data_IF_371743750712
#
_entry.id   IF_371743750712
#
_cell.length_a   1.000
_cell.length_b   1.000
_cell.length_c   1.000
_cell.angle_alpha   90.00
_cell.angle_beta   90.00
_cell.angle_gamma   90.00
#
_symmetry.space_group_name_H-M   'P 1'
#
loop_
_entity.id
_entity.type
_entity.pdbx_description
1 polymer ?
#
# COMPACT_ATOMS: atom_id res chain seq x y z
N UNK A 1 -8.40 -26.09 21.23
CA UNK A 1 -9.60 -24.93 21.66
C UNK A 1 -9.11 -23.62 21.78
N UNK A 2 -8.21 -22.64 20.56
CA UNK A 2 -8.15 -21.69 20.57
C UNK A 2 -8.85 -20.65 21.09
N UNK A 3 -9.23 -20.04 22.11
CA UNK A 3 -10.18 -18.83 22.16
C UNK A 3 -11.23 -18.37 20.59
N UNK A 4 -12.39 -18.39 20.98
CA UNK A 4 -13.15 -18.19 19.73
C UNK A 4 -13.29 -16.57 19.20
N UNK A 5 -12.66 -15.35 20.44
CA UNK A 5 -12.64 -14.24 20.34
C UNK A 5 -11.11 -13.38 20.37
N UNK A 6 -10.13 -14.61 20.60
CA UNK A 6 -8.67 -14.15 20.74
C UNK A 6 -8.17 -13.30 19.49
N UNK A 7 -7.54 -12.00 19.79
CA UNK A 7 -6.96 -10.84 19.60
C UNK A 7 -7.87 -10.72 18.18
N UNK A 8 -9.26 -10.85 18.28
CA UNK A 8 -10.38 -9.98 17.60
C UNK A 8 -10.64 -8.08 17.86
N UNK A 9 -9.97 -7.46 17.09
CA UNK A 9 -10.32 -5.58 17.58
C UNK A 9 -11.56 -5.57 16.99
N UNK A 10 -11.95 -6.41 16.17
CA UNK A 10 -13.18 -5.45 15.48
C UNK A 10 -14.33 -7.13 15.70
N UNK A 11 -15.59 -7.31 15.31
CA UNK A 11 -16.44 -8.59 14.80
C UNK A 11 -16.28 -9.15 13.36
N UNK A 12 -15.61 -10.09 13.47
CA UNK A 12 -14.95 -10.97 12.44
C UNK A 12 -15.50 -11.21 10.92
N UNK A 13 -16.58 -10.40 10.75
CA UNK A 13 -17.03 -10.30 9.64
C UNK A 13 -17.42 -9.18 9.15
N UNK A 14 -17.69 -8.15 10.04
CA UNK A 14 -18.00 -6.34 9.92
C UNK A 14 -16.59 -5.68 10.05
N UNK A 15 -15.60 -6.24 10.68
CA UNK A 15 -14.52 -5.60 10.44
C UNK A 15 -13.30 -6.08 9.86
N UNK A 16 -13.93 -7.19 9.33
CA UNK A 16 -12.75 -7.76 8.08
C UNK A 16 -13.46 -7.05 7.33
N UNK A 17 -14.77 -6.97 6.91
CA UNK A 17 -15.33 -5.92 5.63
C UNK A 17 -14.30 -4.19 5.45
N UNK A 18 -14.57 -3.67 6.78
CA UNK A 18 -14.49 -2.76 6.73
C UNK A 18 -13.00 -2.63 6.47
N UNK A 19 -11.57 -3.51 7.76
CA UNK A 19 -10.33 -3.61 7.32
C UNK A 19 -9.86 -3.50 5.67
N UNK A 20 -10.70 -4.32 5.24
CA UNK A 20 -11.20 -4.80 3.60
C UNK A 20 -10.74 -3.61 2.61
N UNK A 21 -12.26 -2.88 2.99
CA UNK A 21 -12.32 -1.26 2.31
C UNK A 21 -11.15 0.01 2.74
N UNK A 22 -11.09 -0.42 4.06
CA UNK A 22 -10.21 0.42 4.17
C UNK A 22 -8.49 0.01 3.45
N UNK A 23 -8.10 -0.88 3.32
CA UNK A 23 -6.54 -1.48 2.54
C UNK A 23 -7.00 -1.00 1.42
N UNK A 24 -8.44 -1.50 0.48
CA UNK A 24 -8.30 -1.26 -0.98
C UNK A 24 -8.24 0.45 -1.11
N UNK A 25 -9.17 1.36 -0.65
CA UNK A 25 -8.82 2.38 -0.85
C UNK A 25 -7.79 3.05 -0.11
N UNK A 26 -6.75 2.89 0.88
CA UNK A 26 -4.92 3.15 1.27
C UNK A 26 -4.35 2.82 -0.08
N UNK A 27 -4.85 1.34 -0.48
CA UNK A 27 -3.05 1.07 -1.32
C UNK A 27 -3.59 1.19 -3.15
N UNK A 28 -5.04 1.50 -3.13
CA UNK A 28 -5.15 2.43 -4.70
C UNK A 28 -4.88 4.17 -4.55
N UNK A 29 -5.26 4.78 -3.56
CA UNK A 29 -5.11 6.09 -3.41
C UNK A 29 -3.32 6.32 -3.32
N UNK A 30 -2.19 5.23 -2.75
CA UNK A 30 -0.79 5.23 -2.40
C UNK A 30 -0.55 4.73 -4.03
N UNK A 31 -1.01 3.99 -4.97
CA UNK A 31 -0.62 3.64 -5.98
C UNK A 31 -0.64 4.40 -7.23
N UNK A 32 -1.73 5.57 -7.01
CA UNK A 32 -2.64 6.44 -7.44
C UNK A 32 -1.10 7.89 -7.55
N UNK A 33 -1.02 8.15 -6.10
CA UNK A 33 0.07 8.91 -5.89
C UNK A 33 1.03 8.60 -6.66
N UNK A 34 1.59 7.20 -6.64
CA UNK A 34 3.26 7.11 -6.98
C UNK A 34 3.09 6.89 -8.54
N UNK A 35 2.25 6.59 -8.98
CA UNK A 35 2.20 6.63 -10.74
C UNK A 35 2.46 8.62 -10.85
N UNK A 36 1.59 9.37 -10.40
CA UNK A 36 1.31 10.62 -10.72
C UNK A 36 2.88 11.19 -10.00
N UNK A 37 2.85 10.86 -9.09
CA UNK A 37 3.80 11.48 -7.95
C UNK A 37 5.53 11.07 -8.04
N UNK A 38 5.81 9.94 -7.93
CA UNK A 38 6.59 8.37 -7.82
C UNK A 38 7.91 8.93 -8.95
N UNK A 39 8.13 9.40 -9.64
CA UNK A 39 8.95 9.94 -10.78
C UNK A 39 10.03 10.82 -10.30
N UNK A 40 9.28 12.16 -9.25
CA UNK A 40 9.97 13.06 -8.33
C UNK A 40 10.86 12.12 -7.19
N UNK A 41 10.32 11.18 -6.43
CA UNK A 41 10.40 10.75 -5.56
C UNK A 41 11.90 9.55 -5.89
N UNK A 42 11.62 8.73 -6.80
CA UNK A 42 12.55 7.65 -7.00
C UNK A 42 12.91 8.02 -8.47
N UNK A 43 14.55 8.05 -8.71
CA UNK A 43 15.02 9.21 -9.90
C UNK A 43 15.75 7.80 -10.39
N UNK A 44 14.99 6.38 -10.62
CA UNK A 44 15.95 5.18 -11.50
C UNK A 44 14.45 4.88 -12.10
N UNK A 45 14.36 4.94 -13.11
CA UNK A 45 13.36 4.45 -14.26
C UNK A 45 13.31 2.87 -13.95
N UNK A 46 12.42 1.90 -14.38
CA UNK A 46 10.98 2.13 -13.87
C UNK A 46 10.61 1.99 -12.69
N UNK A 47 11.33 2.06 -11.41
CA UNK A 47 11.04 1.77 -10.03
C UNK A 47 9.87 2.02 -9.63
N UNK A 48 9.34 3.37 -10.13
CA UNK A 48 7.85 4.06 -9.11
C UNK A 48 6.86 3.35 -9.65
N UNK A 49 6.98 2.85 -11.00
CA UNK A 49 5.92 1.90 -11.50
C UNK A 49 5.70 1.08 -11.27
N UNK A 50 6.40 -0.22 -10.49
CA UNK A 50 6.64 -1.37 -9.75
C UNK A 50 6.42 -0.75 -8.65
N UNK A 51 6.40 -0.18 -8.21
CA UNK A 51 5.57 0.52 -6.68
C UNK A 51 4.40 0.36 -6.86
N UNK A 52 3.57 1.43 -7.54
CA UNK A 52 2.79 1.61 -7.83
C UNK A 52 1.84 0.60 -7.75
N UNK A 53 2.52 -0.18 -8.85
CA UNK A 53 1.58 -2.04 -9.71
C UNK A 53 1.19 -2.37 -8.43
N UNK A 54 2.53 -2.72 -7.55
CA UNK A 54 2.34 -3.88 -6.22
C UNK A 54 1.18 -3.16 -5.28
N UNK A 55 1.00 -1.89 -5.33
CA UNK A 55 -0.09 -1.19 -4.60
C UNK A 55 -1.53 -1.32 -4.80
N UNK A 56 -1.57 -1.35 -6.52
CA UNK A 56 -2.38 -1.46 -6.98
C UNK A 56 -3.16 -3.37 -7.08
N UNK A 57 -2.13 -3.64 -7.40
CA UNK A 57 -2.35 -5.49 -7.02
C UNK A 57 -2.80 -5.77 -5.84
N UNK A 58 -2.10 -5.11 -4.52
CA UNK A 58 -3.17 -5.37 -3.05
C UNK A 58 -4.17 -4.60 -3.12
N UNK A 59 -4.29 -3.39 -3.20
CA UNK A 59 -5.74 -3.07 -3.47
C UNK A 59 -6.96 -3.73 -4.08
N UNK A 60 -6.90 -4.75 -5.33
CA UNK A 60 -7.62 -5.75 -6.04
C UNK A 60 -7.53 -7.10 -5.21
N UNK A 61 -6.64 -7.32 -4.48
CA UNK A 61 -6.53 -7.90 -3.86
C UNK A 61 -7.43 -8.24 -2.38
N UNK A 62 -7.21 -7.08 -1.89
CA UNK A 62 -8.57 -5.97 -0.57
C UNK A 62 -9.50 -6.48 -1.15
N UNK A 63 -9.67 -5.61 -2.49
CA UNK A 63 -11.26 -5.69 -2.96
C UNK A 63 -11.73 -7.46 -3.37
N UNK A 64 -11.04 -8.29 -3.66
CA UNK A 64 -11.30 -9.42 -3.77
C UNK A 64 -11.78 -9.94 -2.37
N UNK A 65 -11.22 -9.72 -1.51
CA UNK A 65 -11.14 -9.84 -0.18
C UNK A 65 -12.41 -9.51 0.82
N UNK A 66 -12.76 -8.35 0.41
CA UNK A 66 -14.06 -7.80 0.52
C UNK A 66 -15.10 -8.71 0.27
N UNK A 67 -15.47 -9.03 -1.01
CA UNK A 67 -16.30 -9.76 -1.53
C UNK A 67 -16.26 -11.23 -1.25
N UNK A 68 -15.21 -11.56 -0.70
CA UNK A 68 -15.20 -12.89 0.18
C UNK A 68 -15.98 -13.04 1.39
N UNK A 69 -15.46 -12.10 1.93
CA UNK A 69 -15.69 -11.78 3.65
C UNK A 69 -17.37 -11.29 3.66
N UNK A 70 -17.82 -10.65 2.49
CA UNK A 70 -19.75 -10.22 2.22
C UNK A 70 -19.88 -11.93 1.62
N UNK A 71 -20.04 -12.69 0.52
CA UNK A 71 -20.40 -14.08 0.79
C UNK A 71 -20.31 -14.97 1.30
N UNK A 72 -19.17 -14.88 2.50
CA UNK A 72 -18.87 -16.17 2.98
C UNK A 72 -17.75 -17.38 2.23
N UNK A 73 -17.29 -16.85 1.08
CA UNK A 73 -16.88 -17.85 0.59
C UNK A 73 -15.55 -18.10 0.24
N UNK A 74 -16.27 -19.96 0.70
CA UNK A 74 -14.32 -20.73 1.39
C UNK A 74 -13.47 -20.84 0.19
N UNK A 75 -13.66 -20.50 -0.93
CA UNK A 75 -12.65 -20.58 -2.21
C UNK A 75 -11.88 -19.41 -2.16
N UNK A 76 -12.85 -18.25 -2.08
CA UNK A 76 -12.06 -16.98 -1.88
C UNK A 76 -11.01 -16.56 -0.80
N UNK A 77 -11.57 -17.09 0.08
CA UNK A 77 -10.73 -16.91 1.44
C UNK A 77 -9.67 -17.79 1.62
N UNK A 78 -9.69 -19.02 0.78
CA UNK A 78 -8.58 -20.36 1.10
C UNK A 78 -7.39 -19.47 -0.27
N UNK A 79 -8.14 -18.65 -1.43
CA UNK A 79 -7.18 -18.58 -2.43
C UNK A 79 -6.50 -17.10 -1.45
N UNK A 80 -7.14 -16.70 -1.37
CA UNK A 80 -6.72 -15.27 -0.51
C UNK A 80 -5.22 -15.80 0.56
N UNK A 81 -5.78 -16.66 1.56
CA UNK A 81 -4.91 -17.23 2.59
C UNK A 81 -3.57 -17.94 1.98
N UNK A 82 -3.40 -18.60 0.88
CA UNK A 82 -2.58 -18.83 -0.31
C UNK A 82 -1.60 -17.65 -0.74
N UNK A 83 -2.04 -16.56 -1.42
CA UNK A 83 -1.34 -15.36 -2.23
C UNK A 83 -0.96 -14.61 -0.70
N UNK A 84 -1.44 -14.13 0.73
CA UNK A 84 -1.24 -12.94 1.36
C UNK A 84 -0.26 -12.75 1.59
N UNK A 85 0.41 -14.11 2.02
CA UNK A 85 1.71 -14.58 2.96
C UNK A 85 2.99 -13.76 1.88
N UNK A 86 2.87 -14.45 0.47
CA UNK A 86 3.62 -14.23 -0.34
C UNK A 86 3.72 -12.07 -0.66
N UNK A 87 2.53 -11.80 -0.80
CA UNK A 87 2.14 -10.16 -0.72
C UNK A 87 2.80 -9.61 0.57
N UNK A 88 2.54 -10.15 1.75
CA UNK A 88 3.41 -9.85 3.02
C UNK A 88 4.86 -9.22 2.48
N UNK A 89 5.94 -10.35 2.16
CA UNK A 89 6.69 -10.40 2.19
C UNK A 89 7.74 -9.39 1.20
N UNK A 90 6.83 -9.74 -0.44
CA UNK A 90 7.23 -8.11 -1.48
C UNK A 90 6.73 -7.04 -0.42
N UNK A 91 5.47 -6.78 0.14
CA UNK A 91 5.26 -5.59 0.98
C UNK A 91 6.61 -5.45 1.67
N UNK A 92 7.23 -6.14 2.32
CA UNK A 92 8.61 -5.49 3.56
C UNK A 92 9.91 -5.20 2.17
N UNK A 93 9.83 -5.98 1.57
CA UNK A 93 11.04 -5.67 0.74
C UNK A 93 10.53 -3.94 0.06
N UNK A 94 9.36 -3.62 -0.55
CA UNK A 94 9.15 -2.86 -0.88
C UNK A 94 9.18 -1.31 0.20
N UNK A 95 8.60 -1.67 1.08
CA UNK A 95 8.96 -0.43 1.91
C UNK A 95 10.16 -0.49 2.66
N UNK A 96 11.32 -1.53 2.31
CA UNK A 96 12.71 -1.24 2.36
C UNK A 96 13.70 -0.88 1.72
N UNK A 97 13.27 -1.24 0.36
CA UNK A 97 13.67 -0.35 -0.66
C UNK A 97 13.37 0.98 -0.87
N UNK A 98 12.16 1.28 -0.79
CA UNK A 98 11.59 3.15 -1.26
C UNK A 98 12.32 3.47 0.16
N UNK A 99 12.24 3.07 1.24
CA UNK A 99 12.63 4.21 2.27
C UNK A 99 14.47 4.11 2.08
N UNK A 100 15.19 3.23 1.97
CA UNK A 100 16.29 3.30 1.45
C UNK A 100 16.85 4.43 0.13
N UNK A 101 15.77 4.35 -0.77
CA UNK A 101 15.94 5.22 -1.71
C UNK A 101 15.78 6.78 -1.46
N UNK A 102 14.69 6.74 -0.70
CA UNK A 102 14.53 8.46 0.31
C UNK A 102 15.50 8.27 0.66
N UNK A 103 16.60 7.95 1.83
CA UNK A 103 17.70 8.46 2.37
C UNK A 103 18.45 8.82 1.44
N UNK A 104 18.72 8.03 0.27
CA UNK A 104 19.89 8.00 -0.05
C UNK A 104 19.97 9.19 -1.46
N UNK A 105 19.00 9.05 -2.13
CA UNK A 105 18.95 10.27 -3.24
C UNK A 105 18.02 11.98 -2.65
N UNK A 106 17.99 12.25 -1.25
CA UNK A 106 17.58 12.99 -0.94
C UNK A 106 17.70 14.11 -1.40
N UNK A 107 19.52 14.60 -2.01
CA UNK A 107 19.82 16.04 -2.01
C UNK A 107 19.75 15.43 -3.48
N UNK A 108 19.09 14.93 -4.59
CA UNK A 108 18.60 15.40 -5.15
C UNK A 108 17.14 15.66 -5.22
N UNK A 109 16.24 14.95 -4.09
CA UNK A 109 14.98 15.75 -4.26
C UNK A 109 14.95 17.34 -3.50
N UNK A 110 15.53 17.83 -2.74
CA UNK A 110 16.32 19.14 -2.37
C UNK A 110 16.68 19.92 -3.73
N UNK A 111 17.11 19.14 -4.92
CA UNK A 111 17.67 20.38 -5.80
C UNK A 111 16.31 20.63 -6.72
N UNK A 112 15.30 19.47 -6.65
CA UNK A 112 14.06 19.04 -7.50
C UNK A 112 13.38 20.70 -6.70
N UNK A 113 13.30 20.63 -5.39
CA UNK A 113 12.54 21.62 -4.50
C UNK A 113 13.37 23.30 -4.70
N UNK A 114 14.82 23.27 -5.07
CA UNK A 114 15.22 24.67 -5.06
C UNK A 114 14.84 24.77 -6.69
N UNK A 115 14.76 24.10 -7.31
CA UNK A 115 14.57 24.95 -8.64
C UNK A 115 13.34 24.55 -9.60
N UNK A 116 11.94 24.71 -8.50
CA UNK A 116 10.77 24.95 -9.08
C UNK A 116 10.56 24.03 -9.12
N UNK A 117 10.41 22.41 -8.47
CA UNK A 117 9.66 21.42 -8.80
C UNK A 117 9.90 20.60 -10.22
N UNK A 118 11.11 20.85 -10.69
CA UNK A 118 11.36 20.14 -11.66
C UNK A 118 11.81 18.89 -11.39
N UNK A 119 11.86 17.89 -12.31
CA UNK A 119 12.09 16.79 -11.97
C UNK A 119 13.61 16.97 -12.05
N UNK A 120 14.48 15.88 -11.36
CA UNK A 120 15.93 15.73 -11.29
C UNK A 120 16.55 14.93 -12.54
N UNK A 121 15.77 14.09 -13.17
CA UNK A 121 15.94 12.94 -14.32
C UNK A 121 15.56 13.65 -15.43
N UNK A 122 14.92 14.67 -15.73
CA UNK A 122 15.18 15.40 -16.64
C UNK A 122 15.73 16.11 -16.90
N UNK A 123 16.13 16.99 -15.63
CA UNK A 123 17.60 18.09 -15.78
C UNK A 123 18.89 17.37 -16.01
N UNK A 124 18.98 16.25 -15.75
CA UNK A 124 20.10 15.75 -15.70
C UNK A 124 20.98 14.82 -16.74
N UNK A 125 19.56 14.15 -17.07
CA UNK A 125 19.85 13.02 -18.00
C UNK A 125 19.99 13.07 -19.68
N UNK A 126 19.29 14.41 -19.71
CA UNK A 126 18.58 14.84 -20.92
C UNK A 126 19.32 16.15 -21.25
N UNK A 127 20.04 16.63 -21.15
CA UNK A 127 20.91 18.19 -21.20
C UNK A 127 21.38 18.20 -20.00
N UNK A 128 22.98 18.01 -20.42
CA UNK A 128 24.42 18.88 -18.62
C UNK A 128 23.73 20.67 -18.90
N UNK A 129 23.24 21.09 -19.69
CA UNK A 129 23.13 22.78 -19.63
C UNK A 129 21.85 23.32 -19.37
N UNK A 130 20.87 22.41 -19.25
CA UNK A 130 19.17 22.17 -18.79
C UNK A 130 19.17 23.57 -17.64
N UNK A 131 18.95 24.77 -18.28
CA UNK A 131 18.22 26.12 -17.51
C UNK A 131 16.62 25.83 -16.82
N UNK A 132 16.08 25.48 -15.97
CA UNK A 132 14.51 24.93 -16.03
C UNK A 132 13.80 25.81 -16.32
N UNK A 133 13.00 25.77 -16.83
CA UNK A 133 11.92 26.33 -17.81
C UNK A 133 10.83 27.34 -16.87
N UNK A 134 10.74 28.64 -17.13
CA UNK A 134 9.89 29.32 -16.85
C UNK A 134 8.54 28.19 -16.18
N UNK A 135 7.53 28.74 -15.19
CA UNK A 135 6.55 28.14 -15.17
C UNK A 135 5.60 28.34 -15.99
N UNK A 136 5.93 26.72 -17.41
CA UNK A 136 4.73 26.76 -18.08
C UNK A 136 4.15 25.59 -17.72
N UNK A 137 2.72 25.64 -18.19
CA UNK A 137 1.42 25.25 -17.45
C UNK A 137 1.19 23.37 -17.93
N UNK A 138 2.08 22.57 -18.70
CA UNK A 138 2.16 21.54 -19.28
C UNK A 138 2.88 20.40 -18.89
N UNK A 139 3.76 20.75 -17.72
CA UNK A 139 4.80 19.24 -17.09
C UNK A 139 4.39 19.12 -15.77
N UNK A 140 4.50 18.23 -14.99
CA UNK A 140 3.82 18.09 -13.59
C UNK A 140 5.16 18.54 -12.89
N UNK A 141 4.73 19.34 -11.74
CA UNK A 141 5.66 19.72 -10.97
C UNK A 141 5.78 18.79 -9.17
N UNK A 142 6.77 18.59 -8.77
CA UNK A 142 6.44 18.45 -7.60
C UNK A 142 5.79 19.55 -6.56
N UNK A 143 4.33 19.48 -5.92
CA UNK A 143 3.89 19.97 -5.08
C UNK A 143 4.60 21.27 -4.47
N UNK A 144 4.74 22.19 -4.42
CA UNK A 144 5.01 23.16 -2.90
C UNK A 144 5.02 23.02 -1.62
N UNK A 145 3.67 22.23 -1.75
CA UNK A 145 3.39 21.89 -0.10
C UNK A 145 4.53 21.13 0.64
N UNK A 146 5.14 19.83 -0.28
CA UNK A 146 6.22 18.88 -0.12
C UNK A 146 7.70 19.70 0.37
N UNK A 147 7.85 20.71 -0.83
CA UNK A 147 9.19 21.48 -0.51
C UNK A 147 8.62 22.40 1.00
N UNK A 148 7.74 22.85 1.15
CA UNK A 148 7.78 23.91 2.44
C UNK A 148 8.11 22.65 3.79
N UNK A 149 7.28 21.56 3.72
CA UNK A 149 7.67 20.57 4.81
C UNK A 149 8.97 20.21 5.32
N UNK A 150 9.69 19.96 3.99
CA UNK A 150 11.22 19.22 3.67
C UNK A 150 11.36 17.58 3.78
N UNK A 151 12.38 17.88 3.14
CA UNK A 151 12.73 16.24 2.87
C UNK A 151 12.90 14.85 3.82
N UNK A 152 13.25 15.71 4.56
CA UNK A 152 13.71 14.73 5.86
C UNK A 152 12.34 14.12 6.58
N UNK A 153 11.55 14.95 6.88
CA UNK A 153 10.33 15.19 7.28
C UNK A 153 9.30 14.20 6.91
N UNK A 154 9.23 14.97 5.57
CA UNK A 154 8.60 13.95 4.79
C UNK A 154 8.73 12.29 4.03
N UNK A 155 10.01 12.10 4.07
CA UNK A 155 10.77 10.33 4.56
C UNK A 155 10.43 9.79 5.83
N UNK A 156 10.46 10.62 6.71
CA UNK A 156 10.52 10.01 8.16
C UNK A 156 8.80 9.79 8.05
N UNK A 157 7.39 10.56 7.86
CA UNK A 157 6.28 10.08 7.67
C UNK A 157 5.69 9.27 6.42
N UNK A 158 6.40 8.79 5.64
CA UNK A 158 6.51 7.61 4.80
C UNK A 158 7.28 6.34 5.55
N UNK A 159 8.28 6.26 5.88
CA UNK A 159 9.21 5.26 6.84
C UNK A 159 7.70 5.09 7.76
N UNK A 160 7.06 5.63 8.56
CA UNK A 160 5.85 5.61 9.59
C UNK A 160 4.65 4.73 8.82
N UNK A 161 4.62 5.26 7.60
CA UNK A 161 3.33 5.09 7.03
C UNK A 161 2.98 3.61 6.41
N UNK A 162 4.61 3.11 5.72
CA UNK A 162 5.31 1.80 6.03
C UNK A 162 4.95 1.00 7.09
N UNK A 163 5.45 1.16 8.10
CA UNK A 163 5.56 0.02 9.28
C UNK A 163 4.12 0.46 9.56
N UNK A 164 3.06 1.45 9.79
CA UNK A 164 1.90 0.99 9.98
C UNK A 164 1.16 0.29 8.69
N UNK A 165 1.49 0.11 7.90
CA UNK A 165 0.79 -0.48 6.49
C UNK A 165 1.43 -2.20 6.41
N UNK A 166 2.53 -2.16 6.91
CA UNK A 166 2.88 -3.83 7.12
C UNK A 166 2.24 -4.38 8.31
N UNK A 167 1.73 -3.77 9.59
CA UNK A 167 1.00 -3.90 10.85
C UNK A 167 -0.54 -4.31 10.44
N UNK A 168 -1.18 -3.44 9.32
CA UNK A 168 -2.16 -3.71 8.97
C UNK A 168 -2.55 -4.89 7.85
N UNK A 169 -1.46 -5.35 7.18
CA UNK A 169 -1.19 -6.78 6.09
C UNK A 169 -1.34 -7.38 7.43
N UNK A 170 -0.31 -7.68 8.65
CA UNK A 170 -0.28 -8.80 9.04
C UNK A 170 -1.63 -9.11 9.86
N UNK A 171 -2.36 -8.05 10.38
CA UNK A 171 -3.98 -8.10 11.11
C UNK A 171 -4.45 -8.71 9.55
N UNK A 172 -4.43 -7.99 8.61
CA UNK A 172 -5.45 -8.22 7.59
C UNK A 172 -5.53 -9.83 7.51
N UNK A 173 -3.98 -10.37 7.49
CA UNK A 173 -3.69 -11.38 7.13
C UNK A 173 -4.11 -12.73 8.33
N UNK A 174 -3.96 -12.40 9.51
CA UNK A 174 -4.80 -13.10 10.50
C UNK A 174 -5.89 -13.27 10.58
N UNK A 175 -7.07 -11.93 10.00
CA UNK A 175 -8.18 -12.18 9.77
C UNK A 175 -8.90 -13.07 8.28
N UNK A 176 -7.85 -13.13 7.63
CA UNK A 176 -8.16 -14.02 6.36
C UNK A 176 -7.98 -15.44 6.89
N UNK A 177 -7.26 -15.81 7.50
CA UNK A 177 -6.70 -17.06 8.21
C UNK A 177 -8.28 -17.27 9.06
N UNK A 178 -8.64 -16.37 10.65
CA UNK A 178 -9.72 -16.64 10.89
C UNK A 178 -10.31 -16.96 10.83
N UNK A 179 -11.10 -16.63 9.33
CA UNK A 179 -12.03 -16.29 8.60
C UNK A 179 -12.55 -18.02 7.79
N UNK A 180 -11.56 -18.02 6.97
CA UNK A 180 -11.39 -19.37 6.49
C UNK A 180 -11.35 -20.55 7.30
N UNK A 181 -10.95 -20.66 8.41
CA UNK A 181 -10.64 -21.06 9.48
C UNK A 181 -12.28 -21.52 10.31
N UNK A 182 -13.17 -20.33 10.65
CA UNK A 182 -14.63 -20.44 10.62
C UNK A 182 -15.32 -20.86 10.26
N UNK A 183 -14.96 -20.51 8.63
CA UNK A 183 -15.71 -21.19 7.42
C UNK A 183 -15.43 -23.05 6.98
N UNK A 184 -14.16 -23.28 7.39
CA UNK A 184 -14.09 -24.70 7.58
C UNK A 184 -14.70 -25.55 8.84
N UNK A 185 -14.66 -24.46 10.07
CA UNK A 185 -15.21 -25.55 11.38
C UNK A 185 -17.44 -25.26 10.92
N UNK A 186 -17.56 -24.63 10.23
CA UNK A 186 -18.78 -24.09 10.36
C UNK A 186 -19.21 -23.65 8.83
N UNK A 187 -19.66 -24.92 7.94
CA UNK A 187 -19.76 -24.64 6.70
C UNK A 187 -21.23 -24.37 6.08
N UNK A 188 -21.98 -24.47 6.96
CA UNK A 188 -23.33 -24.17 6.69
C UNK A 188 -23.90 -23.32 7.66
N UNK A 189 -24.25 -21.87 7.83
CA UNK A 189 -25.37 -21.26 8.68
C UNK A 189 -25.92 -20.43 7.82
N UNK A 190 -26.86 -21.44 7.01
CA UNK A 190 -28.35 -21.00 6.61
C UNK A 190 -29.58 -20.89 7.99
N UNK A 191 -29.59 -20.12 8.84
CA UNK A 191 -30.37 -19.88 9.37
C UNK A 191 -30.56 -20.49 10.92
N UNK A 192 -29.77 -21.91 11.14
CA UNK A 192 -30.40 -22.62 11.67
C UNK A 192 -28.95 -22.91 12.51
N UNK A 193 -29.32 -22.38 13.78
CA UNK A 193 -28.15 -22.40 15.20
C UNK A 193 -27.99 -24.05 15.24
N UNK A 194 -26.99 -24.87 14.63
CA UNK A 194 -26.27 -25.88 14.86
C UNK A 194 -25.63 -25.89 15.83
N UNK A 195 -26.01 -25.95 17.17
CA UNK A 195 -24.76 -26.12 17.94
C UNK A 195 -24.21 -27.70 17.75
N UNK A 196 -22.63 -27.71 17.46
CA UNK A 196 -21.79 -28.66 18.03
C UNK A 196 -22.30 -29.51 18.99
N UNK A 197 -23.25 -30.70 19.29
CA UNK A 197 -22.94 -31.66 20.65
C UNK A 197 -21.54 -32.50 20.28
#
# INVERSE_FOLDING_TARGET
>A
MWCDNCLLIFPLRAGAIALSLLMALYQIGGGIFLFLYGDFYFTIYPEASLYGGYAMAQGALAGMALIGFSSRSYVISRFLLFIYPLIILLGAVRAGVMTWELNHFKDRIEWECNNGGVKWADAHNNDPDFKPPPALKDNPRLPNGFCRVGVESVGTTFAFAFVIDFILMCYFCFLIWRFNVKLHHYPYQKGEYVYPQ
#
